data_IF_667453086266
#
_entry.id   IF_667453086266
#
_cell.length_a   1.000
_cell.length_b   1.000
_cell.length_c   1.000
_cell.angle_alpha   90.00
_cell.angle_beta   90.00
_cell.angle_gamma   90.00
#
_symmetry.space_group_name_H-M   'P 1'
#
loop_
_entity.id
_entity.type
_entity.pdbx_description
1 polymer ?
#
# COMPACT_ATOMS: atom_id res chain seq x y z
N UNK A 1 -1.05 27.19 45.00
CA UNK A 1 0.19 26.00 44.60
C UNK A 1 -0.89 24.83 44.25
N UNK A 2 -0.96 24.38 42.72
CA UNK A 2 -1.39 23.15 42.37
C UNK A 2 -0.60 22.05 42.71
N UNK A 3 -1.37 21.18 43.50
CA UNK A 3 -0.86 19.73 44.15
C UNK A 3 -0.66 19.17 42.80
N UNK A 4 -0.03 18.50 42.14
CA UNK A 4 0.55 17.26 40.94
C UNK A 4 -0.06 16.22 42.00
N UNK A 5 -1.48 15.95 41.36
CA UNK A 5 -1.82 14.67 41.69
C UNK A 5 -0.96 13.66 40.81
N UNK A 6 -0.25 12.73 41.46
CA UNK A 6 0.71 11.61 41.00
C UNK A 6 -0.01 10.37 40.01
N UNK A 7 0.77 10.09 39.35
CA UNK A 7 0.14 9.51 37.92
C UNK A 7 -0.12 8.13 38.56
N UNK A 8 -1.77 7.90 38.88
CA UNK A 8 -1.86 6.58 39.28
C UNK A 8 -2.84 5.49 38.60
N UNK A 9 -1.56 4.58 38.42
CA UNK A 9 -2.16 3.31 37.46
C UNK A 9 -2.80 3.13 36.13
N UNK A 10 -3.09 4.07 35.57
CA UNK A 10 -3.50 4.41 34.16
C UNK A 10 -2.79 3.19 33.05
N UNK A 11 -1.67 3.10 33.52
CA UNK A 11 -0.72 1.77 32.69
C UNK A 11 -1.15 0.67 32.44
N UNK A 12 -2.25 0.54 33.77
CA UNK A 12 -2.26 -0.88 34.42
C UNK A 12 -3.86 -1.44 33.23
N UNK A 13 -4.48 -0.21 32.95
CA UNK A 13 -6.15 -0.49 32.23
C UNK A 13 -6.57 -1.24 30.74
N UNK A 14 -4.97 -0.48 29.89
CA UNK A 14 -5.20 -1.04 28.64
C UNK A 14 -4.52 -2.25 28.40
N UNK A 15 -5.52 -3.37 27.91
CA UNK A 15 -4.49 -4.62 27.15
C UNK A 15 -3.82 -4.28 26.91
N UNK A 16 -2.96 -5.16 26.84
CA UNK A 16 -1.50 -5.57 25.44
C UNK A 16 -1.76 -5.13 24.23
N UNK A 17 -2.82 -5.58 24.16
CA UNK A 17 -3.38 -5.27 22.47
C UNK A 17 -4.01 -3.45 21.96
N UNK A 18 -4.42 -2.85 23.16
CA UNK A 18 -5.13 -1.07 22.69
C UNK A 18 -3.52 -0.87 22.75
N UNK A 19 -2.66 -1.60 23.39
CA UNK A 19 -1.69 -0.41 23.86
C UNK A 19 -0.59 -0.52 22.52
N UNK A 20 -0.56 -1.82 21.92
CA UNK A 20 0.26 -2.12 20.57
C UNK A 20 -0.57 -1.42 19.55
N UNK A 21 -1.46 -1.51 19.32
CA UNK A 21 -2.39 -0.55 18.17
C UNK A 21 -1.90 1.22 18.15
N UNK A 22 -2.23 1.16 19.35
CA UNK A 22 -2.00 3.05 19.97
C UNK A 22 -0.50 3.36 19.46
N UNK A 23 0.68 2.12 19.88
CA UNK A 23 1.87 2.48 20.16
C UNK A 23 2.38 2.68 18.27
N UNK A 24 1.69 1.69 17.42
CA UNK A 24 2.12 1.68 16.00
C UNK A 24 1.38 2.96 15.04
N UNK A 25 0.14 3.06 15.88
CA UNK A 25 -0.26 4.37 14.95
C UNK A 25 1.04 5.89 15.51
N UNK A 26 0.92 5.86 16.88
CA UNK A 26 1.79 6.83 17.05
C UNK A 26 3.23 7.30 16.48
N UNK A 27 4.29 5.69 16.31
CA UNK A 27 4.95 5.52 15.46
C UNK A 27 4.89 5.99 13.60
N UNK A 28 3.77 5.58 13.48
CA UNK A 28 3.62 6.27 12.16
C UNK A 28 3.29 7.64 11.64
N UNK A 29 2.71 8.15 12.55
CA UNK A 29 2.49 9.49 12.96
C UNK A 29 3.95 10.39 12.68
N UNK A 30 4.82 9.81 13.27
CA UNK A 30 6.34 10.74 13.75
C UNK A 30 6.73 10.05 12.10
N UNK A 31 6.75 9.02 12.06
CA UNK A 31 7.54 9.03 10.66
C UNK A 31 6.81 9.80 9.35
N UNK A 32 5.23 9.62 9.24
CA UNK A 32 4.45 10.82 8.47
C UNK A 32 4.74 12.28 8.20
N UNK A 33 5.04 12.40 9.84
CA UNK A 33 5.66 14.11 10.39
C UNK A 33 7.21 14.28 9.67
N UNK A 34 8.19 13.11 9.57
CA UNK A 34 9.63 13.07 9.31
C UNK A 34 9.74 13.54 7.90
N UNK A 35 8.74 12.39 7.23
CA UNK A 35 8.90 12.78 5.55
C UNK A 35 8.02 13.82 4.96
N UNK A 36 7.48 14.48 5.76
CA UNK A 36 6.86 15.68 5.15
C UNK A 36 6.88 16.92 5.82
N UNK A 37 7.68 16.74 7.00
CA UNK A 37 8.11 18.53 7.71
C UNK A 37 8.22 19.71 6.86
N UNK A 38 8.44 19.45 5.88
CA UNK A 38 9.10 20.60 4.48
C UNK A 38 8.26 20.70 3.22
N UNK A 39 7.25 19.47 3.34
CA UNK A 39 6.73 19.47 2.00
C UNK A 39 5.34 19.17 1.70
N UNK A 40 5.04 20.14 0.78
CA UNK A 40 3.49 20.04 0.52
C UNK A 40 2.91 19.03 -0.16
N UNK A 41 2.45 17.65 -0.12
CA UNK A 41 2.16 16.75 0.06
C UNK A 41 0.47 16.38 -0.02
N UNK A 42 -0.32 17.17 -0.89
CA UNK A 42 -1.99 16.57 -0.90
C UNK A 42 -2.38 15.67 -1.19
N UNK A 43 -1.57 14.92 -2.05
CA UNK A 43 -1.82 13.46 -2.63
C UNK A 43 -2.13 11.97 -1.78
N UNK A 44 -1.65 13.01 -0.34
CA UNK A 44 -1.08 11.64 0.29
C UNK A 44 -2.47 11.58 1.15
N UNK A 45 -3.18 12.67 1.40
CA UNK A 45 -4.49 12.69 2.77
C UNK A 45 -5.32 11.59 2.78
N UNK A 46 -5.87 10.87 2.08
CA UNK A 46 -6.31 9.58 1.74
C UNK A 46 -5.58 8.70 2.18
N UNK A 47 -4.55 8.28 2.21
CA UNK A 47 -4.01 7.06 2.79
C UNK A 47 -3.54 7.40 4.77
N UNK A 48 -3.50 8.46 4.83
CA UNK A 48 -3.35 9.32 5.90
C UNK A 48 -4.87 9.41 6.92
N UNK A 49 -5.89 9.41 6.64
CA UNK A 49 -6.86 9.95 7.13
C UNK A 49 -7.25 9.13 8.17
N UNK A 50 -7.45 7.18 7.60
CA UNK A 50 -7.25 5.94 8.73
C UNK A 50 -6.62 6.30 10.06
N UNK A 51 -5.31 6.64 9.75
CA UNK A 51 -4.24 6.77 11.27
C UNK A 51 -4.67 7.87 12.17
N UNK A 52 -5.15 9.04 11.05
CA UNK A 52 -5.41 10.20 11.63
C UNK A 52 -6.39 9.77 12.84
N UNK A 53 -7.33 9.55 11.79
CA UNK A 53 -9.04 9.51 12.02
C UNK A 53 -8.65 8.62 14.01
N UNK A 54 -7.94 7.34 13.99
CA UNK A 54 -7.26 6.51 15.15
C UNK A 54 -6.47 7.76 16.12
N UNK A 55 -5.04 7.86 15.41
CA UNK A 55 -5.05 8.98 16.32
C UNK A 55 -5.33 10.08 17.44
N UNK A 56 -6.25 11.07 16.71
CA UNK A 56 -7.45 11.35 17.23
C UNK A 56 -8.26 10.56 18.50
N UNK A 57 -8.80 9.56 18.13
CA UNK A 57 -9.76 8.86 19.00
C UNK A 57 -8.55 8.07 20.04
N UNK A 58 -7.57 7.74 19.59
CA UNK A 58 -6.07 7.30 20.76
C UNK A 58 -6.05 8.32 21.96
N UNK A 59 -5.78 10.18 21.09
CA UNK A 59 -5.72 10.47 22.17
C UNK A 59 -6.59 11.50 22.51
N UNK A 60 -8.16 11.56 22.53
CA UNK A 60 -9.19 11.10 23.33
C UNK A 60 -9.00 10.51 24.64
N UNK A 61 -9.04 9.12 24.02
CA UNK A 61 -9.20 8.40 25.37
C UNK A 61 -8.17 8.33 26.36
N UNK A 62 -7.00 8.47 25.96
CA UNK A 62 -6.00 8.99 26.81
C UNK A 62 -6.42 10.08 27.64
N UNK A 63 -6.74 11.26 26.88
CA UNK A 63 -6.85 12.35 27.54
C UNK A 63 -8.50 12.56 29.00
N UNK A 64 -9.26 11.57 28.19
CA UNK A 64 -10.28 11.79 29.40
C UNK A 64 -10.29 10.13 30.10
N UNK A 65 -9.55 9.19 30.17
CA UNK A 65 -8.72 8.56 30.98
C UNK A 65 -7.53 8.91 31.90
N UNK A 66 -6.90 10.29 31.76
CA UNK A 66 -5.67 11.09 32.21
C UNK A 66 -6.49 12.25 33.42
N UNK A 67 -7.33 13.03 32.81
CA UNK A 67 -7.52 13.96 33.19
C UNK A 67 -9.14 14.25 33.79
N UNK A 68 -10.04 13.33 33.36
CA UNK A 68 -11.29 13.10 33.35
C UNK A 68 -12.35 13.60 31.78
N UNK A 69 -13.61 13.60 32.20
CA UNK A 69 -14.68 13.57 31.32
C UNK A 69 -14.53 15.20 30.80
N UNK A 70 -14.02 16.08 31.69
CA UNK A 70 -14.62 17.64 31.70
C UNK A 70 -13.58 17.91 30.37
N UNK A 71 -12.22 17.08 30.46
CA UNK A 71 -11.29 17.23 29.15
C UNK A 71 -11.35 16.99 27.54
N UNK A 72 -12.80 16.27 28.27
CA UNK A 72 -13.23 15.56 26.38
C UNK A 72 -13.32 16.73 25.16
N UNK A 73 -12.18 16.11 24.15
CA UNK A 73 -12.35 16.81 22.90
C UNK A 73 -13.64 16.74 22.58
N UNK A 74 -14.56 15.62 22.59
CA UNK A 74 -15.85 15.27 21.94
C UNK A 74 -16.55 16.44 22.24
N UNK A 75 -16.62 17.14 22.84
CA UNK A 75 -17.49 18.12 23.37
C UNK A 75 -17.49 19.53 22.47
N UNK A 76 -16.44 19.34 22.06
CA UNK A 76 -15.85 20.50 21.28
C UNK A 76 -15.73 20.65 19.75
N UNK A 77 -15.47 19.39 19.34
CA UNK A 77 -15.03 19.06 18.38
C UNK A 77 -16.55 17.82 17.50
N UNK A 78 -17.12 18.82 16.45
CA UNK A 78 -18.17 18.13 15.77
C UNK A 78 -17.23 16.87 14.38
N UNK A 79 -18.08 16.11 14.22
CA UNK A 79 -17.76 15.14 13.55
C UNK A 79 -17.51 15.77 12.09
N UNK A 80 -16.27 16.08 11.30
CA UNK A 80 -16.56 17.01 9.82
C UNK A 80 -16.99 15.54 9.00
N UNK A 81 -17.87 15.53 7.96
CA UNK A 81 -18.30 14.58 6.95
C UNK A 81 -16.71 15.08 6.31
N UNK A 82 -16.42 13.94 5.73
CA UNK A 82 -15.34 14.01 4.73
C UNK A 82 -15.67 14.03 3.25
N UNK A 83 -15.77 14.71 2.30
CA UNK A 83 -16.80 14.60 1.14
C UNK A 83 -15.64 13.60 0.63
N UNK A 84 -14.44 14.17 0.71
CA UNK A 84 -13.42 13.43 -0.36
C UNK A 84 -13.71 11.95 -0.88
N UNK A 85 -13.78 11.80 -0.21
CA UNK A 85 -14.49 9.96 -0.46
C UNK A 85 -15.58 9.56 -0.98
N UNK A 86 -16.33 10.75 -1.63
CA UNK A 86 -17.82 10.42 -1.87
C UNK A 86 -17.72 10.75 -3.20
N UNK A 87 -16.77 9.89 -4.03
CA UNK A 87 -16.46 10.82 -5.87
C UNK A 87 -16.22 9.33 -6.75
N UNK A 88 -16.57 10.12 -7.98
CA UNK A 88 -16.46 9.45 -9.36
C UNK A 88 -15.39 8.70 -8.85
N UNK A 89 -15.41 7.14 -9.98
CA UNK A 89 -14.38 6.89 -10.52
C UNK A 89 -13.22 7.48 -11.05
N UNK A 90 -13.37 8.18 -12.11
CA UNK A 90 -12.63 9.52 -12.59
C UNK A 90 -11.23 10.30 -11.35
N UNK A 91 -11.91 10.17 -10.39
CA UNK A 91 -11.05 11.21 -8.90
C UNK A 91 -10.57 9.96 -8.80
N UNK A 92 -10.65 9.39 -8.25
CA UNK A 92 -9.48 8.03 -7.44
C UNK A 92 -8.27 7.44 -8.71
N UNK A 93 -8.61 7.79 -9.78
CA UNK A 93 -7.65 7.66 -11.06
C UNK A 93 -6.69 8.41 -10.94
N UNK A 94 -7.50 10.06 -10.76
CA UNK A 94 -6.56 11.09 -10.59
C UNK A 94 -5.75 11.41 -9.14
N UNK A 95 -6.00 10.95 -8.61
CA UNK A 95 -5.47 11.12 -6.98
C UNK A 95 -4.38 9.27 -6.93
N UNK A 96 -4.89 8.55 -8.15
CA UNK A 96 -3.83 7.50 -7.68
C UNK A 96 -2.37 8.08 -8.75
N UNK A 97 -3.08 8.70 -10.16
CA UNK A 97 -1.78 9.40 -10.78
C UNK A 97 -0.72 10.16 -9.76
N UNK A 98 -1.55 11.07 -8.67
CA UNK A 98 -1.22 12.14 -7.97
C UNK A 98 -0.32 11.18 -7.24
N UNK A 99 -0.76 10.17 -6.32
CA UNK A 99 0.05 9.49 -5.54
C UNK A 99 1.86 9.27 -6.59
N UNK A 100 1.38 8.56 -7.52
CA UNK A 100 2.17 7.77 -8.17
C UNK A 100 3.60 9.16 -8.84
N UNK A 101 3.24 10.59 -8.24
CA UNK A 101 3.90 11.34 -8.74
C UNK A 101 4.70 11.83 -7.17
N UNK A 102 4.38 11.02 -5.79
CA UNK A 102 5.12 11.65 -4.89
C UNK A 102 6.43 11.12 -4.20
N UNK A 103 7.31 11.72 -3.54
CA UNK A 103 9.01 11.15 -3.86
C UNK A 103 8.91 9.73 -3.46
N UNK A 104 9.75 9.39 -3.72
CA UNK A 104 9.95 7.75 -3.74
C UNK A 104 9.50 7.23 -2.61
N UNK A 105 10.92 8.04 -1.13
CA UNK A 105 10.73 7.91 0.00
C UNK A 105 9.46 7.90 1.09
N UNK A 106 8.62 8.76 0.45
CA UNK A 106 7.10 9.09 0.73
C UNK A 106 6.26 8.15 -0.14
N UNK A 107 6.82 7.37 -0.96
CA UNK A 107 5.51 6.40 -1.78
C UNK A 107 6.11 5.05 -0.94
N UNK A 108 7.52 4.93 -0.47
CA UNK A 108 7.78 3.88 0.59
C UNK A 108 7.52 3.38 1.63
N UNK A 109 7.28 4.94 2.55
CA UNK A 109 6.36 5.22 3.29
C UNK A 109 5.50 4.46 3.71
N UNK A 110 4.76 5.02 2.63
CA UNK A 110 3.49 4.86 2.20
C UNK A 110 2.95 3.24 2.28
N UNK A 111 3.06 2.86 1.39
CA UNK A 111 3.19 1.48 0.77
C UNK A 111 3.94 0.43 2.03
N UNK A 112 4.55 0.80 3.14
CA UNK A 112 4.86 0.12 4.30
C UNK A 112 3.84 -0.60 5.14
N UNK A 113 2.59 -0.10 4.97
CA UNK A 113 1.56 -0.60 5.38
C UNK A 113 1.43 -2.18 4.77
N UNK A 114 1.48 -2.01 3.91
CA UNK A 114 1.53 -3.73 3.27
C UNK A 114 2.31 -4.77 3.81
N UNK A 115 3.57 -4.69 4.73
CA UNK A 115 3.80 -5.60 5.52
C UNK A 115 3.67 -5.50 7.17
N UNK A 116 2.65 -4.65 7.05
CA UNK A 116 2.05 -4.40 8.71
C UNK A 116 1.32 -5.83 9.13
N UNK A 117 1.29 -6.58 9.98
CA UNK A 117 0.50 -7.66 10.43
C UNK A 117 -1.11 -7.54 9.76
N UNK A 118 -1.94 -8.73 9.83
CA UNK A 118 -3.24 -8.66 9.66
C UNK A 118 -3.61 -8.49 10.55
N UNK A 119 -3.55 -8.70 11.94
CA UNK A 119 -4.01 -8.43 13.26
C UNK A 119 -4.25 -6.59 13.43
N UNK A 120 -2.83 -6.33 13.14
CA UNK A 120 -2.55 -4.87 13.66
C UNK A 120 -3.60 -4.03 12.50
N UNK A 121 -3.17 -4.52 11.34
CA UNK A 121 -4.39 -4.15 9.79
C UNK A 121 -6.06 -3.60 10.50
N UNK A 122 -6.42 -4.44 11.57
CA UNK A 122 -7.59 -4.93 11.64
C UNK A 122 -7.73 -4.06 13.29
N UNK A 123 -6.74 -3.42 13.82
CA UNK A 123 -6.76 -3.28 14.76
C UNK A 123 -7.42 -1.45 14.64
N UNK A 124 -8.63 -1.15 15.14
CA UNK A 124 -9.06 0.58 14.66
C UNK A 124 -8.28 1.41 15.85
N UNK A 125 -7.12 0.85 16.75
CA UNK A 125 -6.54 2.28 17.32
C UNK A 125 -4.89 2.17 16.51
N UNK A 126 -4.80 1.23 15.37
CA UNK A 126 -3.98 1.44 15.04
C UNK A 126 -4.49 2.61 13.80
N UNK A 127 -5.37 1.70 12.59
CA UNK A 127 -6.35 2.55 11.57
C UNK A 127 -7.43 2.35 11.98
N UNK A 128 -8.03 3.00 11.92
CA UNK A 128 -9.74 3.42 11.71
C UNK A 128 -10.47 3.53 10.26
N UNK A 129 -11.20 2.64 9.56
CA UNK A 129 -11.40 2.66 8.30
C UNK A 129 -13.21 3.04 8.90
N UNK A 130 -13.85 4.07 7.97
CA UNK A 130 -15.37 4.30 8.60
C UNK A 130 -16.23 4.17 7.07
N UNK A 131 -17.04 3.26 7.12
CA UNK A 131 -18.19 3.57 5.91
C UNK A 131 -19.76 4.57 6.66
N UNK A 132 -19.96 5.19 5.88
CA UNK A 132 -20.98 6.15 5.99
C UNK A 132 -22.13 5.72 4.99
N UNK A 133 -22.94 4.88 5.84
CA UNK A 133 -24.54 4.20 5.05
C UNK A 133 -25.78 5.64 5.74
N UNK A 134 -25.80 6.04 4.31
CA UNK A 134 -27.39 6.82 4.45
C UNK A 134 -28.22 5.85 5.00
N UNK A 135 -28.92 6.12 5.77
CA UNK A 135 -30.16 5.80 6.46
C UNK A 135 -31.41 6.29 6.42
N UNK A 136 -32.32 6.09 5.29
CA UNK A 136 -33.51 7.19 5.67
C UNK A 136 -34.83 6.63 6.69
N UNK A 137 -34.92 7.13 7.98
CA UNK A 137 -36.33 6.43 9.10
C UNK A 137 -37.65 5.71 8.17
N UNK A 138 -37.73 4.83 8.32
CA UNK A 138 -39.00 4.30 7.53
C UNK A 138 -40.21 5.45 8.20
N UNK A 139 -40.37 5.86 9.95
CA UNK A 139 -41.04 6.56 10.40
C UNK A 139 -41.36 8.52 10.34
N UNK A 140 -40.75 8.79 9.26
CA UNK A 140 -40.64 9.83 8.74
C UNK A 140 -40.15 10.81 9.92
N UNK A 141 -39.54 10.56 11.13
CA UNK A 141 -39.48 11.61 12.13
C UNK A 141 -38.01 12.01 11.71
N UNK A 142 -37.73 13.01 12.11
CA UNK A 142 -35.97 13.77 12.13
C UNK A 142 -35.29 12.72 13.35
N UNK A 143 -34.15 11.95 13.06
CA UNK A 143 -33.67 11.52 13.94
C UNK A 143 -33.32 12.21 15.36
N UNK A 144 -33.00 11.87 16.09
CA UNK A 144 -32.19 12.05 17.25
C UNK A 144 -30.90 12.40 17.19
N UNK A 145 -30.59 12.03 16.47
CA UNK A 145 -28.78 11.73 16.30
C UNK A 145 -28.47 12.14 14.46
N UNK A 146 -27.69 12.59 14.04
CA UNK A 146 -27.21 12.95 12.73
C UNK A 146 -26.57 11.83 12.26
N UNK A 147 -25.60 10.82 13.26
CA UNK A 147 -25.19 9.84 13.15
C UNK A 147 -24.73 8.74 13.91
N UNK A 148 -24.82 7.59 13.85
CA UNK A 148 -24.74 6.86 14.94
C UNK A 148 -23.28 5.89 14.57
N UNK A 149 -22.63 5.80 15.23
CA UNK A 149 -21.79 4.95 15.65
C UNK A 149 -21.89 3.10 16.40
N UNK A 150 -21.96 2.55 15.32
CA UNK A 150 -21.87 0.82 15.79
C UNK A 150 -20.82 0.19 15.84
N UNK A 151 -20.83 -0.45 16.59
CA UNK A 151 -19.69 -1.43 17.21
C UNK A 151 -19.82 -2.57 16.31
N UNK A 152 -18.59 -2.88 15.72
CA UNK A 152 -18.86 -4.40 14.20
C UNK A 152 -19.58 -5.56 15.05
N UNK A 153 -19.00 -5.67 16.44
CA UNK A 153 -19.52 -6.74 16.98
C UNK A 153 -20.87 -6.44 17.27
N UNK A 154 -21.24 -5.72 17.24
CA UNK A 154 -22.73 -5.32 17.06
C UNK A 154 -23.85 -4.98 16.00
N UNK A 155 -23.35 -5.66 14.87
CA UNK A 155 -23.95 -5.70 13.44
C UNK A 155 -24.64 -7.07 13.04
N UNK A 156 -25.87 -7.37 12.46
CA UNK A 156 -25.23 -9.01 12.35
C UNK A 156 -24.15 -9.34 11.26
N UNK A 157 -24.00 -10.09 11.01
CA UNK A 157 -23.14 -10.63 10.21
C UNK A 157 -23.52 -10.51 8.74
N UNK A 158 -24.67 -10.53 8.35
CA UNK A 158 -24.89 -10.50 6.82
C UNK A 158 -24.55 -8.73 6.68
N UNK A 159 -25.01 -8.06 7.79
CA UNK A 159 -24.81 -7.01 7.04
C UNK A 159 -23.35 -6.29 7.06
N UNK A 160 -22.71 -6.98 8.21
CA UNK A 160 -20.74 -7.14 8.12
C UNK A 160 -20.25 -7.31 7.08
N UNK A 161 -20.49 -8.54 6.64
CA UNK A 161 -19.87 -9.01 5.41
C UNK A 161 -19.97 -8.03 4.28
N UNK A 162 -21.39 -7.47 4.36
CA UNK A 162 -21.50 -6.26 3.34
C UNK A 162 -20.95 -5.32 3.29
N UNK A 163 -20.76 -4.74 4.50
CA UNK A 163 -19.96 -3.95 5.43
C UNK A 163 -18.27 -4.14 4.46
N UNK A 164 -17.73 -5.31 5.02
CA UNK A 164 -16.42 -5.81 5.32
C UNK A 164 -15.96 -6.00 3.34
N UNK A 165 -17.40 -6.07 2.65
CA UNK A 165 -17.08 -6.27 1.10
C UNK A 165 -16.60 -4.69 0.26
N UNK A 166 -17.39 -3.62 1.38
CA UNK A 166 -16.86 -2.11 0.97
C UNK A 166 -16.07 -1.06 1.59
N UNK A 167 -15.98 -2.07 2.83
CA UNK A 167 -14.93 -0.71 3.57
C UNK A 167 -13.89 -1.71 3.73
N UNK A 168 -13.44 -3.10 2.44
CA UNK A 168 -12.73 -3.46 1.94
C UNK A 168 -12.39 -3.21 1.13
N UNK A 169 -11.42 -1.47 0.76
CA UNK A 169 -10.87 -1.34 -0.42
C UNK A 169 -10.25 -2.62 -1.53
N UNK A 170 -11.46 -3.29 -2.40
CA UNK A 170 -10.66 -4.05 -3.23
C UNK A 170 -9.07 -4.24 -3.28
N UNK A 171 -8.59 -5.58 -2.63
CA UNK A 171 -7.39 -5.84 -2.32
C UNK A 171 -6.52 -5.27 -3.41
N UNK A 172 -6.36 -3.94 -3.98
CA UNK A 172 -5.10 -3.27 -4.55
C UNK A 172 -4.45 -4.29 -4.21
N UNK A 173 -3.70 -5.49 -4.67
CA UNK A 173 -3.16 -5.83 -4.78
C UNK A 173 -1.98 -5.18 -5.89
N UNK A 174 -1.42 -4.15 -5.49
CA UNK A 174 -0.45 -3.63 -6.18
C UNK A 174 0.45 -4.32 -6.31
N UNK A 175 0.38 -4.64 -7.66
CA UNK A 175 1.34 -5.76 -8.20
C UNK A 175 3.00 -5.61 -7.54
N UNK A 176 3.00 -6.75 -6.52
CA UNK A 176 4.46 -6.47 -5.81
C UNK A 176 5.28 -5.89 -7.17
N UNK A 177 6.03 -4.50 -6.34
CA UNK A 177 6.66 -4.12 -7.78
C UNK A 177 7.89 -4.74 -7.78
N UNK A 178 7.93 -5.16 -9.15
CA UNK A 178 9.29 -5.70 -9.71
C UNK A 178 10.57 -5.17 -9.14
N UNK A 179 10.70 -6.16 -8.74
CA UNK A 179 12.23 -6.03 -7.77
C UNK A 179 13.67 -5.79 -7.94
N UNK A 180 13.69 -6.68 -9.20
CA UNK A 180 14.82 -7.28 -10.11
C UNK A 180 15.19 -6.46 -11.44
N UNK A 181 16.64 -5.93 -10.71
CA UNK A 181 17.15 -4.87 -11.56
C UNK A 181 17.54 -5.76 -13.18
N UNK A 182 17.38 -5.61 -14.52
CA UNK A 182 18.07 -6.24 -15.51
C UNK A 182 19.60 -6.72 -15.08
N UNK A 183 20.67 -6.29 -14.72
CA UNK A 183 21.71 -7.42 -14.23
C UNK A 183 21.33 -8.56 -13.33
N UNK A 184 20.26 -8.56 -12.47
CA UNK A 184 20.23 -9.71 -11.65
C UNK A 184 18.89 -11.14 -12.80
N UNK A 185 18.05 -10.23 -13.33
CA UNK A 185 17.97 -10.86 -14.48
C UNK A 185 18.33 -11.87 -15.14
N UNK A 186 19.36 -11.05 -15.50
CA UNK A 186 20.54 -11.74 -16.76
C UNK A 186 21.52 -12.89 -15.84
N UNK A 187 21.88 -12.60 -14.77
CA UNK A 187 22.93 -13.45 -14.06
C UNK A 187 21.81 -14.61 -13.52
N UNK A 188 20.49 -14.73 -13.66
CA UNK A 188 19.27 -15.71 -12.90
C UNK A 188 19.32 -16.52 -14.04
N UNK A 189 18.77 -15.84 -15.27
CA UNK A 189 18.89 -16.74 -16.08
C UNK A 189 19.74 -17.23 -17.01
N UNK A 190 21.02 -17.05 -16.85
CA UNK A 190 22.40 -17.47 -17.25
C UNK A 190 22.42 -18.65 -16.71
N UNK A 191 21.96 -18.65 -15.34
CA UNK A 191 22.55 -19.61 -14.25
C UNK A 191 22.01 -21.10 -14.65
N UNK A 192 20.09 -21.21 -14.98
CA UNK A 192 19.90 -21.67 -15.54
C UNK A 192 18.99 -22.27 -17.16
N UNK A 193 20.07 -21.75 -17.76
CA UNK A 193 19.89 -21.84 -19.02
C UNK A 193 21.51 -22.38 -19.40
N UNK A 194 21.28 -23.59 -20.62
CA UNK A 194 22.82 -23.77 -20.93
C UNK A 194 23.69 -23.26 -22.06
N UNK A 195 22.94 -21.59 -22.50
CA UNK A 195 23.51 -20.38 -23.22
C UNK A 195 23.12 -19.78 -22.31
N UNK A 196 25.10 -19.03 -23.03
CA UNK A 196 25.48 -17.90 -22.74
C UNK A 196 24.03 -16.39 -22.97
N UNK A 197 24.12 -15.56 -21.45
CA UNK A 197 23.14 -14.75 -21.96
C UNK A 197 23.39 -13.38 -21.22
N UNK A 198 23.25 -12.57 -21.94
CA UNK A 198 23.96 -10.57 -21.94
C UNK A 198 22.86 -10.06 -22.51
N UNK A 199 23.17 -8.65 -21.50
CA UNK A 199 22.41 -7.88 -21.00
C UNK A 199 21.39 -7.21 -22.54
N UNK A 200 22.73 -7.73 -23.48
CA UNK A 200 22.13 -7.30 -25.01
C UNK A 200 21.09 -8.01 -25.58
N UNK A 201 20.97 -9.64 -25.26
CA UNK A 201 20.01 -10.81 -25.12
C UNK A 201 18.87 -10.52 -24.45
N UNK A 202 18.97 -10.27 -22.97
CA UNK A 202 17.94 -9.13 -22.38
C UNK A 202 17.11 -8.19 -22.86
N UNK A 203 17.84 -6.99 -23.59
CA UNK A 203 17.20 -6.23 -24.20
C UNK A 203 16.23 -6.42 -25.27
N UNK A 204 16.89 -7.23 -25.69
CA UNK A 204 16.12 -8.08 -27.78
C UNK A 204 15.18 -8.79 -27.54
N UNK A 205 15.16 -9.75 -26.18
CA UNK A 205 14.49 -10.32 -25.93
C UNK A 205 12.54 -9.59 -25.52
N UNK A 206 13.19 -8.91 -24.79
CA UNK A 206 12.43 -7.96 -24.44
C UNK A 206 11.41 -7.22 -25.03
N UNK A 207 12.37 -6.85 -26.24
CA UNK A 207 11.51 -6.34 -27.29
C UNK A 207 10.76 -7.22 -28.07
N UNK A 208 11.44 -8.01 -28.54
CA UNK A 208 10.65 -9.53 -29.03
C UNK A 208 9.35 -9.97 -28.29
N UNK A 209 9.10 -10.14 -26.86
CA UNK A 209 7.85 -9.92 -25.98
C UNK A 209 7.24 -8.95 -25.68
N UNK A 210 7.32 -7.91 -26.70
CA UNK A 210 6.70 -6.63 -26.31
C UNK A 210 6.30 -6.10 -25.00
N UNK A 211 7.45 -6.41 -24.41
CA UNK A 211 7.55 -6.01 -22.89
C UNK A 211 8.45 -4.75 -22.96
N UNK A 212 9.11 -4.26 -23.69
CA UNK A 212 9.94 -3.17 -24.23
C UNK A 212 9.22 -2.70 -25.73
N UNK A 213 9.16 -1.10 -25.52
CA UNK A 213 9.56 -0.51 -27.16
C UNK A 213 10.19 -1.01 -27.55
N UNK A 214 9.67 -0.61 -29.44
CA UNK A 214 10.67 -0.74 -30.24
C UNK A 214 11.98 0.35 -30.19
N UNK A 215 13.69 -0.27 -31.11
CA UNK A 215 14.27 0.92 -30.72
C UNK A 215 13.83 2.05 -31.47
N UNK A 216 14.23 3.12 -30.98
CA UNK A 216 14.30 4.54 -31.06
C UNK A 216 13.10 4.84 -30.57
N UNK A 217 11.99 4.14 -30.45
CA UNK A 217 10.57 4.66 -29.37
C UNK A 217 11.00 5.32 -27.78
N UNK A 218 10.11 6.04 -27.01
CA UNK A 218 10.04 6.73 -25.80
C UNK A 218 9.96 5.24 -24.68
N UNK A 219 10.94 5.43 -23.82
CA UNK A 219 10.92 3.86 -22.98
C UNK A 219 9.85 3.95 -22.27
N UNK A 220 8.99 2.82 -22.03
CA UNK A 220 7.82 2.71 -21.32
C UNK A 220 7.79 1.15 -21.35
N UNK A 221 6.69 0.59 -20.26
CA UNK A 221 6.16 -0.59 -19.89
C UNK A 221 5.43 -0.60 -20.90
N UNK A 222 5.04 -1.94 -21.78
CA UNK A 222 3.83 -2.03 -22.85
C UNK A 222 3.12 -3.18 -21.77
N UNK A 223 3.51 -3.84 -20.89
CA UNK A 223 3.36 -5.33 -20.24
C UNK A 223 3.80 -4.98 -18.84
N UNK A 224 2.96 -4.45 -17.68
CA UNK A 224 3.00 -4.89 -16.77
C UNK A 224 3.01 -5.57 -16.01
N UNK A 225 2.69 -6.95 -16.66
CA UNK A 225 2.56 -8.09 -15.57
C UNK A 225 4.01 -8.73 -15.59
N UNK A 226 5.38 -8.23 -16.16
CA UNK A 226 6.31 -8.38 -16.42
C UNK A 226 7.23 -7.27 -16.09
N UNK A 227 7.52 -6.07 -16.34
CA UNK A 227 8.12 -5.03 -16.16
C UNK A 227 7.45 -3.69 -16.11
N UNK A 228 7.96 -3.08 -15.13
CA UNK A 228 8.17 -1.44 -14.94
C UNK A 228 9.21 -0.67 -15.25
N UNK A 229 8.92 0.51 -16.44
CA UNK A 229 10.02 1.22 -16.74
C UNK A 229 9.81 2.38 -15.40
N UNK A 230 10.99 2.61 -14.67
CA UNK A 230 10.77 3.71 -13.80
C UNK A 230 11.52 5.10 -14.58
N UNK A 231 10.78 5.94 -15.03
CA UNK A 231 11.17 7.09 -15.69
C UNK A 231 12.00 8.13 -14.55
N UNK A 232 11.64 8.01 -13.45
CA UNK A 232 12.57 8.79 -12.83
C UNK A 232 14.01 8.87 -12.79
N UNK A 233 14.32 7.18 -12.81
CA UNK A 233 15.88 6.67 -12.59
C UNK A 233 16.18 6.29 -14.24
N UNK A 234 15.40 6.36 -14.96
CA UNK A 234 15.59 5.77 -16.45
C UNK A 234 16.25 4.36 -16.60
N UNK A 235 15.53 3.76 -15.76
CA UNK A 235 15.49 1.69 -15.41
C UNK A 235 14.57 1.27 -15.49
N UNK A 236 14.99 -0.41 -15.85
CA UNK A 236 13.75 -0.98 -16.02
C UNK A 236 14.08 -1.98 -14.91
N UNK A 237 12.59 -2.68 -14.23
CA UNK A 237 12.59 -3.52 -13.12
C UNK A 237 11.53 -4.51 -13.54
N UNK A 238 11.79 -5.39 -13.17
CA UNK A 238 11.66 -7.21 -13.62
C UNK A 238 11.04 -7.90 -12.17
N UNK A 239 10.06 -8.78 -12.49
CA UNK A 239 9.58 -10.06 -11.49
C UNK A 239 10.19 -11.13 -11.70
N UNK A 240 9.47 -12.01 -10.99
CA UNK A 240 10.04 -13.38 -11.02
C UNK A 240 9.34 -14.13 -12.09
N UNK A 241 8.18 -13.93 -12.66
CA UNK A 241 7.40 -14.66 -13.57
C UNK A 241 8.33 -14.57 -15.09
N UNK A 242 8.64 -12.78 -15.22
CA UNK A 242 9.96 -12.54 -16.12
C UNK A 242 10.92 -13.77 -16.67
N UNK A 243 11.67 -13.94 -15.24
CA UNK A 243 12.80 -14.90 -15.08
C UNK A 243 12.45 -16.30 -16.03
N UNK A 244 11.03 -16.52 -15.23
CA UNK A 244 10.44 -17.87 -15.41
C UNK A 244 10.08 -17.94 -16.71
N UNK A 245 9.20 -17.26 -17.65
CA UNK A 245 9.30 -16.81 -18.91
C UNK A 245 10.64 -17.18 -19.80
N UNK A 246 11.43 -16.25 -19.58
CA UNK A 246 13.13 -16.11 -20.00
C UNK A 246 13.70 -17.96 -19.96
N UNK A 247 13.56 -18.04 -18.96
CA UNK A 247 14.19 -19.68 -18.55
C UNK A 247 13.12 -20.38 -19.42
N UNK A 248 12.22 -20.47 -19.11
CA UNK A 248 11.24 -21.66 -20.37
C UNK A 248 11.30 -21.31 -21.75
N UNK A 249 11.57 -20.23 -22.09
CA UNK A 249 11.46 -19.78 -23.84
C UNK A 249 13.55 -20.44 -24.31
N UNK A 250 14.13 -19.65 -23.24
CA UNK A 250 15.87 -19.59 -23.66
C UNK A 250 16.58 -21.23 -23.42
N UNK A 251 15.73 -22.24 -22.37
CA UNK A 251 16.52 -23.49 -22.45
C UNK A 251 16.45 -24.21 -23.85
N UNK A 252 15.94 -24.14 -24.96
CA UNK A 252 16.12 -24.61 -26.07
C UNK A 252 16.88 -23.54 -27.37
N UNK A 253 17.92 -24.90 -28.16
CA UNK A 253 18.45 -23.49 -29.21
C UNK A 253 17.99 -22.77 -30.12
N UNK A 254 16.26 -23.34 -30.06
CA UNK A 254 15.26 -23.12 -31.34
C UNK A 254 14.35 -21.72 -30.56
N UNK A 255 13.98 -22.12 -29.48
CA UNK A 255 13.53 -20.92 -28.43
C UNK A 255 13.99 -19.67 -28.03
N UNK A 256 15.83 -20.16 -27.99
CA UNK A 256 16.93 -18.81 -27.90
C UNK A 256 16.95 -18.28 -29.28
N UNK A 257 17.33 -19.19 -30.28
CA UNK A 257 17.33 -18.14 -31.68
C UNK A 257 15.91 -17.57 -32.17
N UNK A 258 14.92 -17.99 -31.69
CA UNK A 258 13.80 -17.56 -31.92
C UNK A 258 13.90 -16.35 -30.90
N UNK A 259 13.98 -15.80 -29.78
CA UNK A 259 13.21 -14.65 -29.06
C UNK A 259 15.22 -13.70 -29.17
N UNK A 260 16.18 -14.19 -29.58
CA UNK A 260 17.70 -13.62 -29.59
C UNK A 260 18.08 -13.18 -30.89
N UNK A 261 17.37 -13.79 -31.72
CA UNK A 261 17.87 -13.83 -33.49
C UNK A 261 19.13 -14.10 -33.40
N UNK A 262 20.01 -14.64 -32.79
CA UNK A 262 21.13 -14.99 -32.51
C UNK A 262 21.30 -16.60 -32.56
N UNK A 263 22.49 -17.20 -32.67
CA UNK A 263 22.66 -18.17 -33.16
C UNK A 263 23.04 -18.93 -30.82
N UNK A 264 22.65 -19.82 -30.34
CA UNK A 264 22.68 -19.76 -29.04
C UNK A 264 24.72 -20.64 -28.95
N UNK A 265 25.22 -19.85 -28.10
CA UNK A 265 26.69 -20.27 -27.83
C UNK A 265 26.19 -21.12 -26.24
N UNK A 266 26.87 -22.01 -26.05
CA UNK A 266 27.42 -23.00 -24.80
C UNK A 266 27.85 -21.52 -23.85
N UNK A 267 26.96 -21.97 -22.56
CA UNK A 267 26.79 -20.76 -21.74
C UNK A 267 28.88 -21.05 -20.82
N UNK A 268 29.30 -21.02 -20.12
CA UNK A 268 30.77 -21.11 -19.07
C UNK A 268 29.75 -22.19 -17.93
N UNK A 269 28.52 -22.33 -17.69
CA UNK A 269 28.37 -23.05 -16.64
C UNK A 269 27.70 -24.49 -16.73
N UNK A 270 27.69 -24.86 -18.72
CA UNK A 270 27.48 -26.36 -18.63
C UNK A 270 28.45 -27.18 -18.75
N UNK A 271 29.45 -26.97 -17.77
CA UNK A 271 30.41 -28.23 -17.65
C UNK A 271 30.26 -28.82 -16.12
N UNK A 272 29.24 -29.72 -16.11
CA UNK A 272 29.32 -30.51 -15.17
C UNK A 272 27.70 -30.57 -14.45
N UNK A 273 26.74 -31.58 -14.77
CA UNK A 273 25.67 -32.12 -14.19
C UNK A 273 25.89 -33.61 -14.90
#
# INVERSE_FOLDING_TARGET
MAQLVPPSTATSRLSEHVLAGTRENLRRWIEIRNAVAHRYLPAMDLQVIPYAQSGLLNYEQLLVSEFGQEYSLADHLSVPLQLSGFRDPSVLRSLKAAQAQLPLDVQALLSRAESVPSELLADPTYQMRVAFIPVVPPSGRSPDAVAYFVRPDSIPDELADTIDKLVVLTKVVVPKLPEHPAMHVVRTVEERIPYRFTSNDHASVGRFFKIRPPKGEPERSLDEEYCQYISAAKIYVYNDKWIERLVEQLSTSDGFREATGREPVLGTGAKGR
#
